data_IF_893997764417
#
_entry.id   IF_893997764417
#
_cell.length_a   1.000
_cell.length_b   1.000
_cell.length_c   1.000
_cell.angle_alpha   90.00
_cell.angle_beta   90.00
_cell.angle_gamma   90.00
#
_symmetry.space_group_name_H-M   'P 1'
#
loop_
_entity.id
_entity.type
_entity.pdbx_description
1 polymer ?
#
# COMPACT_ATOMS: atom_id res chain seq x y z
N UNK A 1 8.96 -6.52 13.96
CA UNK A 1 8.64 -5.70 13.02
C UNK A 1 8.49 -6.18 11.94
N UNK A 2 7.91 -6.42 10.75
CA UNK A 2 8.03 -6.47 9.28
C UNK A 2 8.18 -5.38 8.60
N UNK A 3 8.60 -5.35 6.99
CA UNK A 3 9.08 -4.30 6.28
C UNK A 3 8.30 -5.14 5.19
N UNK A 4 7.65 -4.26 3.79
CA UNK A 4 7.97 -4.95 2.38
C UNK A 4 8.05 -3.49 1.63
N UNK A 5 8.62 -3.64 0.45
CA UNK A 5 8.84 -2.74 -0.41
C UNK A 5 8.90 -3.07 -1.59
N UNK A 6 7.67 -2.52 -2.71
CA UNK A 6 7.45 -2.79 -3.69
C UNK A 6 7.65 -1.35 -4.93
N UNK A 7 7.54 -1.72 -5.85
CA UNK A 7 7.41 -1.11 -7.18
C UNK A 7 5.94 -1.17 -7.94
N UNK A 8 5.41 -0.29 -8.56
CA UNK A 8 4.77 -0.44 -9.59
C UNK A 8 5.23 0.29 -10.95
N UNK A 9 5.70 -0.36 -11.77
CA UNK A 9 6.41 0.61 -12.92
C UNK A 9 5.45 0.11 -14.14
N UNK A 10 4.57 0.17 -15.16
CA UNK A 10 3.84 -0.07 -16.35
C UNK A 10 2.99 -0.98 -15.79
N UNK A 11 1.71 -0.79 -14.80
CA UNK A 11 1.48 -2.13 -14.20
C UNK A 11 2.29 -3.01 -14.01
N UNK A 12 3.46 -3.59 -13.82
CA UNK A 12 4.03 -4.67 -12.97
C UNK A 12 4.74 -4.47 -12.13
N UNK A 13 4.26 -5.07 -11.10
CA UNK A 13 4.62 -5.09 -9.67
C UNK A 13 6.22 -5.75 -9.73
N UNK A 14 7.21 -5.14 -8.43
CA UNK A 14 7.98 -5.67 -8.34
C UNK A 14 8.58 -5.59 -6.99
N UNK A 15 9.74 -6.44 -6.47
CA UNK A 15 9.68 -6.18 -5.20
C UNK A 15 11.34 -5.59 -4.89
N UNK A 16 11.33 -4.83 -3.93
CA UNK A 16 12.72 -3.77 -4.18
C UNK A 16 13.52 -4.10 -3.14
N UNK A 17 13.41 -5.09 -2.33
CA UNK A 17 14.11 -5.83 -1.19
C UNK A 17 14.59 -7.34 -1.94
N UNK A 18 13.70 -7.97 -2.95
CA UNK A 18 14.38 -8.82 -3.43
C UNK A 18 14.30 -8.69 -5.42
N UNK A 19 14.90 -7.95 -5.80
CA UNK A 19 14.80 -7.82 -7.00
C UNK A 19 14.85 -9.44 -8.14
N UNK A 20 15.35 -9.97 -7.71
CA UNK A 20 15.60 -11.27 -8.67
C UNK A 20 14.04 -12.23 -8.62
N UNK A 21 13.32 -11.76 -7.56
CA UNK A 21 11.53 -12.33 -7.49
C UNK A 21 11.29 -12.29 -8.94
N UNK A 22 11.58 -11.49 -10.08
CA UNK A 22 10.52 -11.08 -11.05
C UNK A 22 9.67 -10.01 -10.93
N UNK A 23 8.59 -10.12 -11.81
CA UNK A 23 6.98 -9.74 -11.40
C UNK A 23 6.36 -10.58 -10.54
N UNK A 24 5.88 -9.36 -9.79
CA UNK A 24 5.04 -10.52 -8.74
C UNK A 24 3.10 -10.24 -9.28
N UNK A 25 2.37 -10.81 -8.91
CA UNK A 25 1.23 -11.14 -9.45
C UNK A 25 0.23 -10.44 -7.71
N UNK A 26 -1.00 -10.03 -8.15
CA UNK A 26 -1.67 -9.14 -6.91
C UNK A 26 -3.55 -9.89 -7.34
N UNK A 27 -3.44 -10.21 -5.91
CA UNK A 27 -4.48 -11.59 -5.52
C UNK A 27 -5.38 -10.68 -4.98
N UNK A 28 -6.74 -11.12 -4.75
CA UNK A 28 -7.47 -10.73 -3.81
C UNK A 28 -7.87 -12.17 -3.23
N UNK A 29 -7.80 -12.30 -1.94
CA UNK A 29 -8.03 -12.94 -0.67
C UNK A 29 -9.67 -12.85 -0.20
N UNK A 30 -10.31 -13.71 -1.08
CA UNK A 30 -11.25 -13.57 -0.87
C UNK A 30 -12.12 -13.94 0.98
N UNK A 31 -11.63 -14.53 1.76
CA UNK A 31 -11.17 -15.20 2.87
C UNK A 31 -11.14 -13.96 3.86
N UNK A 32 -10.19 -12.84 3.75
CA UNK A 32 -10.11 -11.77 4.99
C UNK A 32 -10.98 -10.61 4.49
N UNK A 33 -12.16 -11.18 4.04
CA UNK A 33 -13.03 -9.85 4.03
C UNK A 33 -13.44 -9.15 1.97
N UNK A 34 -14.15 -9.19 1.85
CA UNK A 34 -14.01 -8.12 0.39
C UNK A 34 -13.38 -7.55 0.29
N UNK A 35 -12.51 -7.73 -1.03
CA UNK A 35 -11.22 -6.85 -1.62
C UNK A 35 -10.37 -7.17 -0.81
N UNK A 36 -9.96 -7.90 0.46
CA UNK A 36 -8.22 -7.90 0.82
C UNK A 36 -7.71 -8.07 -0.20
N UNK A 37 -6.64 -7.29 -0.44
CA UNK A 37 -5.71 -7.18 -1.51
C UNK A 37 -4.43 -7.66 -1.08
N UNK A 38 -3.64 -8.81 -1.38
CA UNK A 38 -2.22 -9.02 -1.37
C UNK A 38 -1.31 -9.53 -2.62
N UNK A 39 -0.20 -9.28 -3.00
CA UNK A 39 1.05 -9.40 -3.21
C UNK A 39 1.63 -10.75 -3.40
N UNK A 40 1.50 -12.04 -4.01
CA UNK A 40 2.16 -12.63 -4.03
C UNK A 40 3.20 -13.21 -4.86
N UNK A 41 4.11 -13.57 -2.80
CA UNK A 41 5.85 -14.06 -3.37
C UNK A 41 6.06 -12.23 -3.19
N UNK A 42 6.09 -11.15 -2.72
CA UNK A 42 6.08 -10.17 -1.87
C UNK A 42 7.33 -10.32 -0.50
N UNK A 43 8.38 -10.04 -0.30
CA UNK A 43 9.34 -10.35 0.63
C UNK A 43 8.24 -9.52 1.82
N UNK A 44 8.40 -10.23 2.76
CA UNK A 44 8.36 -9.69 4.64
C UNK A 44 9.55 -9.85 5.32
N UNK A 45 10.90 -8.53 5.11
CA UNK A 45 11.78 -8.62 5.91
C UNK A 45 11.30 -7.98 7.13
N UNK A 46 12.15 -9.32 8.17
CA UNK A 46 12.17 -8.63 9.41
C UNK A 46 13.27 -8.17 9.67
N UNK A 47 12.52 -6.80 10.67
CA UNK A 47 13.46 -5.49 10.86
C UNK A 47 13.05 -5.52 12.72
N UNK A 48 14.20 -5.92 13.54
CA UNK A 48 14.64 -5.80 14.75
C UNK A 48 14.52 -5.03 15.36
N UNK A 49 15.21 -3.57 14.53
CA UNK A 49 15.46 -2.10 14.80
C UNK A 49 15.26 -0.92 13.73
N UNK A 50 15.27 -0.06 14.25
CA UNK A 50 14.55 1.41 13.36
C UNK A 50 16.17 1.49 12.08
N UNK A 51 17.49 0.99 12.74
CA UNK A 51 18.16 1.07 12.13
C UNK A 51 18.24 0.13 10.69
N UNK A 52 18.03 -0.75 10.68
CA UNK A 52 17.17 -2.20 9.89
C UNK A 52 16.32 -1.17 9.25
N UNK A 53 15.32 -1.30 9.46
CA UNK A 53 14.11 -0.42 9.01
C UNK A 53 14.88 0.43 7.71
N UNK A 54 15.69 1.50 8.17
CA UNK A 54 16.55 2.24 7.55
C UNK A 54 17.44 1.74 6.26
N UNK A 55 17.71 0.98 7.00
CA UNK A 55 18.69 -0.14 6.17
C UNK A 55 18.31 -0.50 4.75
N UNK A 56 17.12 -1.30 4.93
CA UNK A 56 15.96 -1.64 4.31
C UNK A 56 15.92 -1.13 3.33
N UNK A 57 14.91 0.55 3.64
CA UNK A 57 14.78 1.52 2.80
C UNK A 57 15.84 1.91 1.72
N UNK A 58 16.82 2.35 2.58
CA UNK A 58 17.88 2.76 1.52
C UNK A 58 18.40 1.67 0.56
N UNK A 59 18.46 0.40 0.78
CA UNK A 59 18.75 -0.54 -0.05
C UNK A 59 17.48 -0.57 -0.90
N UNK A 60 16.11 -0.91 -0.79
CA UNK A 60 14.72 -0.87 -1.63
C UNK A 60 14.86 0.65 -2.97
N UNK A 61 15.41 1.63 -1.88
CA UNK A 61 15.66 3.19 -3.19
C UNK A 61 16.83 3.05 -4.15
N UNK A 62 17.99 2.28 -3.89
CA UNK A 62 19.07 1.82 -4.84
C UNK A 62 17.92 0.82 -5.87
N UNK A 63 17.80 0.33 -5.47
CA UNK A 63 17.15 -0.49 -6.85
C UNK A 63 16.22 -0.09 -7.61
N UNK A 64 15.25 1.30 -6.89
CA UNK A 64 14.10 1.49 -8.14
C UNK A 64 14.91 2.64 -8.60
N UNK A 65 16.36 3.05 -7.99
CA UNK A 65 16.77 4.02 -9.26
C UNK A 65 18.38 3.28 -10.16
N UNK A 66 18.11 1.62 -9.81
CA UNK A 66 19.04 1.11 -10.59
C UNK A 66 18.66 0.39 -12.33
N UNK A 67 17.65 0.74 -12.49
CA UNK A 67 16.81 0.22 -13.67
C UNK A 67 17.88 0.91 -14.96
N UNK A 68 18.22 -0.05 -16.29
CA UNK A 68 18.87 0.90 -17.09
C UNK A 68 17.93 0.87 -18.65
N UNK A 69 17.18 2.51 -18.67
CA UNK A 69 16.39 2.96 -19.24
C UNK A 69 17.36 4.02 -19.46
N UNK A 70 17.78 4.23 -20.74
CA UNK A 70 18.60 5.62 -21.41
C UNK A 70 17.97 6.91 -20.94
N UNK A 71 18.41 7.68 -20.49
CA UNK A 71 18.33 8.87 -20.35
C UNK A 71 16.87 9.38 -19.66
N UNK A 72 16.24 8.83 -18.81
CA UNK A 72 15.55 9.37 -17.82
C UNK A 72 15.35 9.06 -16.27
N UNK A 73 14.65 9.19 -15.40
CA UNK A 73 14.96 9.23 -13.86
C UNK A 73 14.16 8.59 -13.35
N UNK A 74 14.10 7.05 -13.61
CA UNK A 74 13.03 5.88 -13.50
C UNK A 74 12.05 6.63 -12.53
N UNK A 75 12.52 7.18 -11.15
CA UNK A 75 11.73 7.64 -10.12
C UNK A 75 10.31 8.38 -10.54
N UNK A 76 10.52 9.55 -11.08
CA UNK A 76 9.07 10.03 -11.53
C UNK A 76 8.00 9.09 -12.79
N UNK A 77 8.61 8.20 -12.78
CA UNK A 77 7.34 6.96 -13.45
C UNK A 77 6.84 5.65 -12.73
N UNK A 78 7.55 6.03 -11.71
CA UNK A 78 6.98 4.41 -10.73
C UNK A 78 5.91 4.80 -9.98
N UNK A 79 5.24 4.20 -8.94
CA UNK A 79 4.95 4.28 -7.94
C UNK A 79 5.84 3.39 -7.03
N UNK A 80 5.98 3.71 -5.79
CA UNK A 80 6.76 3.14 -4.65
C UNK A 80 5.70 2.98 -3.36
N UNK A 81 5.60 1.08 -2.99
CA UNK A 81 4.74 1.46 -1.95
C UNK A 81 5.79 0.45 -0.73
N UNK A 82 5.97 1.58 0.36
CA UNK A 82 6.48 1.23 1.74
C UNK A 82 5.17 1.01 2.47
N UNK A 83 5.20 -0.65 3.50
CA UNK A 83 4.88 -0.90 4.61
C UNK A 83 5.43 -1.27 5.59
N UNK A 84 5.50 -0.98 6.56
CA UNK A 84 6.03 -1.31 8.02
C UNK A 84 4.41 -1.87 8.45
N UNK A 85 4.82 -3.04 9.38
CA UNK A 85 3.81 -3.89 9.75
C UNK A 85 4.40 -3.72 11.66
N UNK A 86 3.80 -3.44 12.16
CA UNK A 86 3.98 -4.15 13.75
C UNK A 86 3.05 -4.42 14.18
N UNK A 87 3.24 -6.05 14.95
CA UNK A 87 2.66 -7.05 15.69
C UNK A 87 2.52 -6.75 17.14
N UNK A 88 1.91 -6.54 18.51
CA UNK A 88 2.06 -6.78 19.30
C UNK A 88 0.98 -7.85 19.92
N UNK A 89 2.06 -8.72 20.81
CA UNK A 89 0.85 -10.11 21.41
C UNK A 89 1.02 -9.85 23.05
N UNK A 90 0.00 -9.22 24.08
CA UNK A 90 0.26 -9.59 25.31
C UNK A 90 -0.99 -10.47 25.53
N UNK A 91 -0.35 -11.50 26.50
CA UNK A 91 -1.49 -12.48 27.74
C UNK A 91 -2.42 -11.24 28.14
N UNK A 92 -3.52 -11.34 28.37
CA UNK A 92 -4.91 -10.86 29.43
C UNK A 92 -5.04 -11.93 30.66
N UNK A 93 -5.13 -11.79 31.66
CA UNK A 93 -5.84 -12.22 32.22
C UNK A 93 -6.75 -11.76 32.64
N UNK A 94 -7.89 -13.17 32.30
CA UNK A 94 -9.16 -13.36 33.35
C UNK A 94 -9.23 -14.40 33.92
N UNK A 95 -10.32 -14.14 34.78
CA UNK A 95 -10.34 -15.15 35.95
C UNK A 95 -10.22 -16.92 36.22
N UNK A 96 -10.78 -17.34 34.37
CA UNK A 96 -10.63 -18.31 33.85
C UNK A 96 -10.26 -19.13 32.76
N UNK A 97 -9.80 -17.77 31.88
CA UNK A 97 -9.49 -17.90 30.34
C UNK A 97 -8.50 -17.47 29.95
N UNK A 98 -7.46 -18.13 29.79
CA UNK A 98 -6.33 -17.31 28.96
C UNK A 98 -6.58 -17.11 27.31
N UNK A 99 -6.93 -15.03 27.59
CA UNK A 99 -6.61 -14.46 26.51
C UNK A 99 -5.59 -14.02 25.86
N UNK A 100 -5.46 -13.85 24.81
CA UNK A 100 -4.08 -13.91 24.18
C UNK A 100 -4.52 -12.32 23.10
N UNK A 101 -4.18 -11.04 23.44
CA UNK A 101 -4.78 -9.60 23.06
C UNK A 101 -3.07 -9.87 21.63
N UNK A 102 -3.66 -9.61 20.57
CA UNK A 102 -3.13 -9.30 19.20
C UNK A 102 -3.40 -7.88 18.72
N UNK A 103 -2.34 -6.99 18.93
CA UNK A 103 -2.91 -5.98 18.21
C UNK A 103 -1.58 -6.08 17.14
N UNK A 104 -2.37 -5.12 15.67
CA UNK A 104 -1.67 -5.17 14.63
C UNK A 104 -1.55 -3.21 14.40
N UNK A 105 -0.50 -2.75 14.02
CA UNK A 105 -0.24 -1.26 13.69
C UNK A 105 0.38 -1.86 11.77
N UNK A 106 -0.15 -0.76 10.56
CA UNK A 106 0.71 -1.12 9.53
C UNK A 106 0.61 0.68 9.25
N UNK A 107 2.05 0.82 8.93
CA UNK A 107 2.14 2.08 8.36
C UNK A 107 2.40 1.84 7.21
N UNK A 108 1.80 2.76 5.41
CA UNK A 108 1.82 2.62 4.40
C UNK A 108 2.60 4.01 4.07
N UNK A 109 3.51 4.17 3.29
CA UNK A 109 4.30 5.35 2.62
C UNK A 109 4.34 5.03 1.00
N UNK A 110 3.91 6.09 0.53
CA UNK A 110 3.28 5.68 -0.55
C UNK A 110 4.07 6.51 -1.67
N UNK A 111 4.93 6.81 -2.33
CA UNK A 111 5.35 7.94 -3.56
C UNK A 111 4.76 7.62 -4.67
N UNK A 112 4.13 8.41 -5.30
CA UNK A 112 3.50 8.16 -6.37
C UNK A 112 4.03 8.85 -8.03
N UNK A 113 4.09 7.86 -8.80
CA UNK A 113 4.70 8.41 -9.69
C UNK A 113 4.14 10.34 -10.51
N UNK A 114 5.06 10.96 -11.09
CA UNK A 114 4.53 12.20 -11.33
C UNK A 114 3.19 12.00 -12.15
N UNK A 115 2.69 13.67 -11.30
CA UNK A 115 0.82 13.96 -12.39
C UNK A 115 1.46 14.62 -13.43
N UNK A 116 2.53 14.95 -13.58
CA UNK A 116 1.92 15.81 -15.25
C UNK A 116 1.81 15.12 -16.27
N UNK A 117 0.94 15.81 -17.09
CA UNK A 117 0.03 14.79 -18.31
C UNK A 117 1.49 14.76 -19.25
N UNK A 118 1.06 13.58 -20.00
CA UNK A 118 1.99 13.02 -20.60
C UNK A 118 2.28 13.95 -21.92
N UNK A 119 1.37 14.42 -22.75
CA UNK A 119 0.92 15.86 -23.91
C UNK A 119 2.42 16.84 -23.43
N UNK A 120 2.62 17.07 -22.29
CA UNK A 120 3.82 18.15 -21.72
C UNK A 120 5.21 17.44 -22.08
N UNK A 121 4.86 15.80 -22.54
CA UNK A 121 6.32 15.35 -22.61
C UNK A 121 6.70 15.06 -24.36
N UNK A 122 7.76 14.85 -24.66
CA UNK A 122 7.75 14.85 -26.26
C UNK A 122 8.35 13.07 -26.30
N UNK A 123 7.59 11.86 -25.80
CA UNK A 123 7.52 10.59 -25.87
C UNK A 123 7.09 10.60 -26.87
N UNK A 124 7.84 9.45 -27.46
CA UNK A 124 7.47 8.45 -28.82
C UNK A 124 7.77 6.92 -28.64
N UNK A 125 7.10 6.40 -29.38
CA UNK A 125 7.18 4.87 -29.63
C UNK A 125 6.92 4.03 -27.83
N UNK A 126 7.65 3.30 -27.51
CA UNK A 126 7.99 2.41 -26.29
C UNK A 126 7.44 3.55 -25.20
N UNK A 127 7.81 4.71 -24.72
CA UNK A 127 7.97 5.76 -23.82
C UNK A 127 6.14 6.27 -23.91
N UNK A 128 5.76 6.33 -25.28
CA UNK A 128 4.47 6.54 -25.10
C UNK A 128 3.20 6.17 -24.50
N UNK A 129 3.65 4.20 -24.45
CA UNK A 129 2.72 3.27 -24.13
C UNK A 129 3.20 3.46 -22.39
N UNK A 130 4.31 3.69 -21.97
CA UNK A 130 4.34 3.55 -20.53
C UNK A 130 3.76 4.94 -20.20
N UNK A 131 3.83 6.09 -20.75
CA UNK A 131 3.46 7.35 -20.11
C UNK A 131 1.89 7.10 -19.86
N UNK A 132 1.05 6.31 -20.74
CA UNK A 132 -0.48 6.13 -21.30
C UNK A 132 -0.17 5.23 -20.08
N UNK A 133 0.64 4.10 -19.54
CA UNK A 133 0.01 3.22 -18.46
C UNK A 133 0.52 4.10 -16.73
N UNK A 134 1.26 4.67 -16.60
CA UNK A 134 1.43 5.74 -15.67
C UNK A 134 0.18 6.94 -15.38
N UNK A 135 -0.06 7.68 -16.02
CA UNK A 135 -1.19 8.23 -16.59
C UNK A 135 -2.79 7.77 -16.06
N UNK A 136 -2.99 6.37 -16.89
CA UNK A 136 -3.85 5.46 -16.39
C UNK A 136 -3.92 5.36 -14.47
N UNK A 137 -2.63 4.60 -14.27
CA UNK A 137 -2.87 4.46 -12.89
C UNK A 137 -3.15 5.97 -12.15
N UNK A 138 -2.69 7.00 -12.13
CA UNK A 138 -3.15 8.14 -11.23
C UNK A 138 -4.25 8.67 -11.93
N UNK A 139 -4.93 8.70 -12.93
CA UNK A 139 -6.18 8.69 -13.51
C UNK A 139 -7.52 7.56 -12.49
N UNK A 140 -7.17 6.67 -12.59
CA UNK A 140 -7.87 5.41 -11.67
C UNK A 140 -7.80 5.94 -10.43
N UNK A 141 -6.97 6.60 -9.69
CA UNK A 141 -6.86 7.52 -8.42
C UNK A 141 -7.47 8.33 -8.25
N UNK A 142 -7.34 9.43 -9.31
CA UNK A 142 -8.19 10.61 -9.08
C UNK A 142 -9.57 9.66 -9.32
N UNK A 143 -10.50 8.97 -10.27
CA UNK A 143 -11.69 8.24 -10.25
C UNK A 143 -11.95 8.04 -9.01
N UNK A 144 -11.47 7.25 -8.07
CA UNK A 144 -11.65 6.69 -7.04
C UNK A 144 -11.60 7.92 -5.89
N UNK A 145 -11.00 8.94 -5.82
CA UNK A 145 -10.84 9.96 -4.93
C UNK A 145 -12.00 10.77 -4.87
N UNK A 146 -12.33 11.06 -6.39
CA UNK A 146 -13.73 11.75 -6.95
C UNK A 146 -14.89 10.84 -6.53
N UNK A 147 -14.77 9.52 -6.68
CA UNK A 147 -15.81 8.79 -6.33
C UNK A 147 -16.66 9.11 -4.96
N UNK A 148 -15.11 9.23 -3.90
CA UNK A 148 -15.71 8.75 -2.82
C UNK A 148 -15.53 10.43 -1.73
N UNK A 149 -14.92 11.41 -2.33
CA UNK A 149 -14.69 12.44 -1.71
C UNK A 149 -16.86 12.95 -1.80
N UNK A 150 -17.83 12.54 -2.34
CA UNK A 150 -19.08 13.10 -2.67
C UNK A 150 -19.88 12.47 -1.37
N UNK A 151 -20.75 12.73 -1.00
CA UNK A 151 -21.87 13.04 0.15
C UNK A 151 -22.64 11.53 0.10
N UNK A 152 -22.53 10.87 -1.02
CA UNK A 152 -22.76 9.67 -1.27
C UNK A 152 -22.27 8.41 -1.32
N UNK A 153 -21.75 8.16 0.32
CA UNK A 153 -20.80 7.03 0.48
C UNK A 153 -21.54 5.76 0.26
N UNK A 154 -22.45 5.65 -0.88
CA UNK A 154 -23.27 4.23 -1.33
C UNK A 154 -22.62 4.14 -2.84
N UNK A 155 -21.79 4.91 -3.65
CA UNK A 155 -21.22 4.83 -4.65
C UNK A 155 -20.39 3.92 -4.95
N UNK A 156 -20.46 2.97 -6.38
CA UNK A 156 -19.70 2.24 -5.90
C UNK A 156 -18.19 2.75 -6.74
N UNK A 157 -17.45 2.13 -6.31
CA UNK A 157 -15.68 2.69 -6.62
C UNK A 157 -15.29 1.79 -7.55
N UNK A 158 -14.70 1.97 -8.13
CA UNK A 158 -13.87 1.28 -9.09
C UNK A 158 -12.40 0.87 -9.03
N UNK A 159 -11.96 0.11 -7.66
CA UNK A 159 -10.75 -0.28 -7.54
C UNK A 159 -9.67 -0.92 -9.09
N UNK A 160 -10.35 -1.50 -9.75
CA UNK A 160 -10.24 -2.48 -10.46
C UNK A 160 -8.72 -1.73 -11.96
N UNK A 161 -9.20 -0.30 -12.01
CA UNK A 161 -8.39 -0.02 -13.09
C UNK A 161 -7.02 0.10 -13.20
N UNK A 162 -6.65 0.10 -11.97
CA UNK A 162 -5.14 0.00 -11.97
C UNK A 162 -4.79 -0.65 -10.72
N UNK A 163 -3.67 -1.66 -10.62
CA UNK A 163 -3.11 -2.23 -9.63
C UNK A 163 -2.46 -1.29 -8.28
N UNK A 164 -2.48 0.12 -8.86
CA UNK A 164 -2.32 0.78 -7.63
C UNK A 164 -3.65 1.03 -6.77
N UNK A 165 -4.52 1.64 -7.73
CA UNK A 165 -5.48 1.82 -7.21
C UNK A 165 -6.69 -0.09 -5.71
N UNK A 166 -6.18 -0.88 -6.25
CA UNK A 166 -6.32 -2.06 -5.66
C UNK A 166 -5.33 -1.86 -4.44
N UNK A 167 -4.27 -1.88 -4.52
CA UNK A 167 -3.21 -1.74 -3.31
C UNK A 167 -3.91 -0.65 -2.25
N UNK A 168 -3.93 0.06 -2.75
CA UNK A 168 -4.24 1.75 -1.80
C UNK A 168 -5.86 2.08 -1.36
N UNK A 169 -6.59 0.47 -1.75
CA UNK A 169 -8.49 0.18 -1.20
C UNK A 169 -8.56 0.61 0.17
N UNK A 170 -7.87 0.16 1.16
CA UNK A 170 -7.44 0.13 2.20
C UNK A 170 -6.86 1.52 2.78
N UNK A 171 -6.19 2.13 2.57
CA UNK A 171 -5.97 3.34 2.94
C UNK A 171 -7.09 4.62 1.57
N UNK A 172 -7.77 4.15 0.68
CA UNK A 172 -8.30 5.14 0.59
C UNK A 172 -9.96 5.23 1.26
N UNK A 173 -10.64 3.77 1.44
CA UNK A 173 -11.47 3.52 1.92
C UNK A 173 -11.86 2.33 3.18
N UNK A 174 -10.82 1.95 3.29
CA UNK A 174 -11.22 1.31 4.47
C UNK A 174 -10.31 1.65 5.78
N UNK A 175 -9.90 0.93 6.74
CA UNK A 175 -9.42 1.35 7.95
C UNK A 175 -8.58 1.73 8.57
N UNK A 176 -7.91 3.13 7.62
CA UNK A 176 -6.55 3.33 7.40
C UNK A 176 -7.06 4.91 7.83
N UNK A 177 -5.94 5.38 9.31
CA UNK A 177 -5.70 6.87 8.75
C UNK A 177 -4.92 7.55 7.98
N UNK A 178 -5.27 8.37 6.76
CA UNK A 178 -4.70 8.54 5.86
C UNK A 178 -4.48 10.16 5.57
N UNK A 179 -3.16 10.19 5.69
CA UNK A 179 -2.66 11.79 4.49
C UNK A 179 -2.05 12.02 3.62
N UNK A 180 -2.49 12.65 2.99
CA UNK A 180 -2.18 13.03 1.62
C UNK A 180 -1.20 14.40 1.52
N UNK A 181 -0.05 14.31 1.22
CA UNK A 181 0.95 15.20 1.25
C UNK A 181 0.69 15.78 -0.47
N UNK A 182 0.92 16.68 -0.55
CA UNK A 182 0.63 17.63 -1.68
C UNK A 182 1.91 18.50 -2.09
N UNK A 183 2.85 17.93 -3.42
CA UNK A 183 3.85 18.44 -3.42
C UNK A 183 3.30 19.98 -4.50
N UNK A 184 4.02 20.69 -4.68
CA UNK A 184 3.50 21.64 -6.13
C UNK A 184 4.70 22.73 -5.90
N UNK A 185 4.88 23.31 -7.22
CA UNK A 185 6.09 24.01 -7.67
C UNK A 185 5.47 25.53 -7.63
N UNK A 186 6.12 26.57 -7.04
CA UNK A 186 5.93 28.11 -7.13
C UNK A 186 6.30 28.83 -8.38
N UNK A 187 7.30 28.04 -9.52
CA UNK A 187 7.16 28.57 -10.18
C UNK A 187 5.94 28.60 -11.12
N UNK A 188 6.03 29.79 -12.46
CA UNK A 188 4.85 30.53 -13.06
C UNK A 188 4.55 29.25 -14.35
N UNK A 189 5.85 28.37 -14.61
CA UNK A 189 5.94 27.72 -15.73
C UNK A 189 4.63 26.25 -15.64
N UNK A 190 4.64 26.01 -14.44
CA UNK A 190 4.21 24.93 -13.27
C UNK A 190 2.77 25.27 -13.12
N UNK A 191 2.57 26.29 -13.00
CA UNK A 191 1.32 27.30 -12.44
C UNK A 191 -0.24 26.42 -12.87
N UNK A 192 -0.14 25.65 -14.27
CA UNK A 192 -1.54 24.55 -14.58
C UNK A 192 -1.88 23.82 -13.18
N UNK A 193 -0.07 22.52 -13.20
CA UNK A 193 -0.11 21.69 -12.85
C UNK A 193 -0.07 21.71 -11.11
N UNK A 194 0.38 22.68 -10.66
CA UNK A 194 0.70 23.03 -9.34
C UNK A 194 -1.04 23.24 -8.80
N UNK A 195 -1.83 24.01 -10.17
CA UNK A 195 -3.44 23.60 -9.74
C UNK A 195 -4.03 22.76 -9.84
N UNK A 196 -3.50 21.91 -10.78
CA UNK A 196 -4.15 20.31 -10.69
C UNK A 196 -3.91 19.86 -9.62
N UNK A 197 -2.64 19.86 -8.74
CA UNK A 197 -2.53 19.17 -7.55
C UNK A 197 -3.13 19.64 -6.33
N UNK A 198 -3.43 21.25 -6.21
CA UNK A 198 -3.96 21.61 -5.56
C UNK A 198 -5.65 21.25 -5.43
N UNK A 199 -5.99 21.11 -7.04
CA UNK A 199 -7.53 20.79 -6.80
C UNK A 199 -8.16 19.14 -6.61
N UNK A 200 -7.09 18.20 -7.02
CA UNK A 200 -6.93 16.85 -6.52
C UNK A 200 -6.96 16.94 -4.87
N UNK A 201 -6.04 17.19 -4.08
CA UNK A 201 -5.92 17.24 -2.79
C UNK A 201 -7.10 17.88 -2.00
N UNK A 202 -7.20 19.13 -2.66
CA UNK A 202 -8.72 19.43 -2.01
C UNK A 202 -10.14 18.64 -1.99
N UNK A 203 -9.66 17.54 -3.21
CA UNK A 203 -11.70 16.43 -3.41
C UNK A 203 -10.60 15.69 -2.27
N UNK A 204 -9.51 14.87 -1.99
CA UNK A 204 -9.29 14.21 -1.69
C UNK A 204 -9.92 14.54 0.22
N UNK A 205 -9.40 15.74 0.97
CA UNK A 205 -9.72 15.72 2.04
C UNK A 205 -11.76 15.92 2.07
N UNK A 206 -12.63 15.68 1.41
CA UNK A 206 -14.02 15.16 0.93
C UNK A 206 -13.69 13.84 1.53
N UNK A 207 -12.87 13.10 1.39
CA UNK A 207 -13.14 11.31 1.89
C UNK A 207 -12.80 10.93 3.46
N UNK A 208 -14.04 10.42 3.80
CA UNK A 208 -14.24 9.66 5.07
C UNK A 208 -13.76 8.72 5.52
N UNK A 209 -13.36 8.41 6.89
CA UNK A 209 -12.42 7.15 6.84
C UNK A 209 -13.74 6.15 7.78
N UNK A 210 -13.89 5.04 7.74
CA UNK A 210 -13.98 4.70 9.52
C UNK A 210 -12.97 3.70 10.42
N UNK A 211 -12.23 4.46 11.00
CA UNK A 211 -11.20 3.66 11.34
C UNK A 211 -11.25 2.87 12.87
N UNK A 212 -10.99 1.67 12.76
CA UNK A 212 -11.12 1.42 14.23
C UNK A 212 -9.94 0.41 14.69
N UNK A 213 -9.84 -0.03 15.59
CA UNK A 213 -8.44 -0.35 16.37
C UNK A 213 -8.14 -1.83 15.90
N UNK A 214 -7.50 -2.12 14.71
CA UNK A 214 -6.92 -3.39 15.17
C UNK A 214 -6.33 -4.36 15.85
N UNK A 215 -7.44 -5.20 16.83
CA UNK A 215 -7.58 -5.65 17.67
C UNK A 215 -8.00 -7.38 17.59
N UNK A 216 -7.41 -7.94 17.98
CA UNK A 216 -8.22 -9.35 18.03
C UNK A 216 -7.72 -9.94 19.52
N UNK A 217 -8.80 -10.08 19.98
CA UNK A 217 -8.30 -11.08 21.33
C UNK A 217 -8.26 -12.49 21.15
N UNK A 218 -7.82 -13.31 21.16
CA UNK A 218 -7.58 -15.17 20.61
C UNK A 218 -8.08 -15.40 22.56
N UNK A 219 -9.27 -16.44 22.69
CA UNK A 219 -9.40 -17.03 24.14
C UNK A 219 -9.14 -18.06 23.93
N UNK A 220 -8.48 -18.97 24.48
CA UNK A 220 -7.87 -20.11 24.83
C UNK A 220 -8.60 -20.79 26.10
N UNK A 221 -9.43 -22.10 25.66
CA UNK A 221 -9.55 -22.68 27.31
C UNK A 221 -8.86 -23.30 27.12
N UNK A 222 -9.03 -23.40 28.77
CA UNK A 222 -7.95 -24.51 29.75
C UNK A 222 -8.67 -26.20 28.89
N UNK A 223 -9.94 -26.02 28.53
CA UNK A 223 -10.39 -27.14 28.46
C UNK A 223 -9.66 -28.09 27.48
N UNK A 224 -9.77 -27.34 26.03
CA UNK A 224 -9.36 -27.38 24.88
C UNK A 224 -8.00 -28.42 25.55
N UNK A 225 -6.89 -27.59 25.64
CA UNK A 225 -5.53 -27.65 26.14
C UNK A 225 -5.69 -29.08 27.09
N UNK A 226 -6.23 -29.69 28.01
CA UNK A 226 -6.46 -30.33 29.07
C UNK A 226 -7.28 -31.63 27.61
N UNK A 227 -7.60 -31.38 27.13
CA UNK A 227 -8.05 -32.47 25.88
C UNK A 227 -6.91 -32.81 25.05
N UNK A 228 -6.32 -32.02 24.12
CA UNK A 228 -5.14 -31.75 23.55
C UNK A 228 -4.09 -32.74 24.24
N UNK A 229 -3.26 -31.77 25.69
CA UNK A 229 -2.59 -32.75 26.63
C UNK A 229 -2.92 -34.58 26.81
N UNK A 230 -4.26 -34.64 27.05
CA UNK A 230 -4.82 -35.98 27.02
C UNK A 230 -4.64 -37.02 26.05
N UNK A 231 -5.01 -36.56 24.93
CA UNK A 231 -4.95 -37.41 23.40
C UNK A 231 -3.85 -37.29 22.97
N UNK A 232 -2.65 -36.16 23.22
CA UNK A 232 -0.88 -36.41 23.27
C UNK A 232 -0.75 -37.33 24.38
N UNK A 233 -1.03 -37.69 25.37
CA UNK A 233 -0.62 -38.24 26.76
C UNK A 233 -1.06 -40.04 26.78
N UNK A 234 -2.14 -40.09 25.32
CA UNK A 234 -2.60 -41.71 25.21
C UNK A 234 -2.19 -42.46 23.58
N UNK A 235 -1.24 -41.25 23.05
CA UNK A 235 -0.39 -41.94 22.42
C UNK A 235 0.82 -42.00 22.57
#
# INVERSE_FOLDING_TARGET
VTMSYLEIYNENIRDLLNPESGFLELREDSSKGTGYVQVSGLTEAIANSTEEVMSLLTRGNKQRSCEPTASNRTSSRSHALLSVTVHNTRPVHDRNVMKTRIRQGRLFMIDLAGSERASHTKNIGKRLKEGAHINRSLLALGNCINALSGSNSNKYVNYRDSKLTRLLREALSGNCKTVMIAHVNPGLTHREESKNTLVYAARATGISHKVERNQLDVSFQISQYRSVIADLRNE
#
